data_IF_914026054318
#
_entry.id   IF_914026054318
#
_cell.length_a   1.000
_cell.length_b   1.000
_cell.length_c   1.000
_cell.angle_alpha   90.00
_cell.angle_beta   90.00
_cell.angle_gamma   90.00
#
_symmetry.space_group_name_H-M   'P 1'
#
loop_
_entity.id
_entity.type
_entity.pdbx_description
1 polymer ?
#
# COMPACT_ATOMS: atom_id res chain seq x y z
N UNK A 1 48.54 -12.03 8.91
CA UNK A 1 47.70 -10.84 9.17
C UNK A 1 46.41 -10.60 8.89
N UNK A 2 45.46 -10.95 9.58
CA UNK A 2 44.18 -10.40 9.58
C UNK A 2 43.73 -9.09 9.79
N UNK A 3 43.17 -8.43 8.52
CA UNK A 3 42.80 -7.03 8.59
C UNK A 3 40.95 -7.07 8.73
N UNK A 4 40.54 -6.71 10.43
CA UNK A 4 39.09 -6.96 10.52
C UNK A 4 38.90 -5.36 9.81
N UNK A 5 38.19 -5.34 9.31
CA UNK A 5 37.01 -4.34 8.69
C UNK A 5 35.87 -3.77 9.99
N UNK A 6 36.55 -2.55 10.70
CA UNK A 6 35.64 -1.93 11.70
C UNK A 6 34.47 -1.09 11.04
N UNK A 7 33.21 -1.77 11.14
CA UNK A 7 32.04 -1.09 10.30
C UNK A 7 32.17 0.60 11.01
N UNK A 8 32.49 1.90 10.64
CA UNK A 8 32.04 3.06 11.19
C UNK A 8 30.63 2.95 11.33
N UNK A 9 29.94 3.56 12.65
CA UNK A 9 28.25 3.59 12.87
C UNK A 9 28.03 5.15 12.04
N UNK A 10 27.19 4.68 10.96
CA UNK A 10 26.96 6.06 10.40
C UNK A 10 25.82 7.15 11.39
N UNK A 11 26.10 8.05 11.40
CA UNK A 11 25.16 9.05 12.62
C UNK A 11 24.03 8.88 11.62
N UNK A 12 23.31 8.51 12.94
CA UNK A 12 21.51 8.41 13.08
C UNK A 12 21.28 9.80 12.73
N UNK A 13 20.71 10.41 11.90
CA UNK A 13 19.81 11.85 11.55
C UNK A 13 18.82 11.39 11.99
N UNK A 14 18.52 11.48 13.66
CA UNK A 14 16.66 11.77 13.54
C UNK A 14 16.28 12.36 13.10
N UNK A 15 15.42 12.24 11.80
CA UNK A 15 14.47 13.07 11.17
C UNK A 15 13.72 13.81 12.15
N UNK A 16 13.57 14.96 11.84
CA UNK A 16 12.56 15.94 12.35
C UNK A 16 10.90 15.41 11.76
N UNK A 17 10.44 14.69 13.06
CA UNK A 17 9.04 14.21 12.62
C UNK A 17 8.20 15.37 12.51
N UNK A 18 7.63 15.35 11.47
CA UNK A 18 6.52 16.69 11.63
C UNK A 18 5.73 16.71 12.52
N UNK A 19 5.69 17.39 13.12
CA UNK A 19 4.54 17.66 14.37
C UNK A 19 2.73 17.17 13.40
N UNK A 20 2.32 16.62 14.12
CA UNK A 20 0.79 16.43 13.79
C UNK A 20 0.49 17.69 14.00
N UNK A 21 -0.60 17.89 12.83
CA UNK A 21 -1.46 19.45 13.01
C UNK A 21 -2.83 18.91 13.81
N UNK A 22 -3.39 20.02 14.14
CA UNK A 22 -4.40 20.33 14.88
C UNK A 22 -5.73 19.44 13.98
N UNK A 23 -5.57 19.45 12.54
CA UNK A 23 -6.69 18.74 11.82
C UNK A 23 -6.50 17.30 12.17
N UNK A 24 -5.24 16.40 11.82
CA UNK A 24 -4.88 15.27 12.15
C UNK A 24 -5.22 14.76 13.13
N UNK A 25 -4.93 15.73 14.48
CA UNK A 25 -5.50 15.28 15.81
C UNK A 25 -6.99 15.01 15.92
N UNK A 26 -7.60 16.04 14.83
CA UNK A 26 -9.19 16.05 15.12
C UNK A 26 -9.60 14.81 14.42
N UNK A 27 -8.79 14.26 13.50
CA UNK A 27 -9.17 13.36 12.47
C UNK A 27 -9.13 12.00 13.71
N UNK A 28 -7.68 11.45 13.89
CA UNK A 28 -7.76 10.89 14.69
C UNK A 28 -8.35 10.43 16.00
N UNK A 29 -9.03 11.71 16.71
CA UNK A 29 -10.04 11.66 17.82
C UNK A 29 -11.29 11.17 16.78
N UNK A 30 -11.86 11.57 15.83
CA UNK A 30 -12.93 11.10 14.94
C UNK A 30 -12.91 9.52 14.71
N UNK A 31 -11.71 8.97 14.32
CA UNK A 31 -11.33 7.85 14.01
C UNK A 31 -11.60 6.93 15.80
N UNK A 32 -11.15 6.93 16.22
CA UNK A 32 -11.28 6.33 17.93
C UNK A 32 -12.76 6.42 18.49
N UNK A 33 -13.58 7.83 17.89
CA UNK A 33 -14.50 7.87 18.66
C UNK A 33 -15.84 7.16 18.29
N UNK A 34 -15.74 7.36 16.86
CA UNK A 34 -16.40 6.34 15.48
C UNK A 34 -15.76 4.95 15.11
N UNK A 35 -17.25 3.97 15.43
CA UNK A 35 -16.91 2.16 15.55
C UNK A 35 -17.03 1.99 13.96
N UNK A 36 -17.55 2.94 12.95
CA UNK A 36 -17.75 2.98 11.70
C UNK A 36 -16.14 3.29 10.37
N UNK A 37 -15.92 4.23 11.35
CA UNK A 37 -14.74 4.63 10.33
C UNK A 37 -13.77 3.41 10.92
N UNK A 38 -13.17 2.98 12.36
CA UNK A 38 -12.68 1.83 12.79
C UNK A 38 -12.53 0.47 11.97
N UNK A 39 -14.49 -0.05 11.37
CA UNK A 39 -14.49 -0.65 11.00
C UNK A 39 -14.05 -1.14 9.37
N UNK A 40 -14.13 0.19 8.54
CA UNK A 40 -13.93 1.09 7.40
C UNK A 40 -12.02 0.48 7.53
N UNK A 41 -11.83 1.06 8.41
CA UNK A 41 -9.92 1.04 8.70
C UNK A 41 -9.55 -0.64 8.30
N UNK A 42 -9.88 -1.44 9.27
CA UNK A 42 -9.82 -2.60 9.37
C UNK A 42 -9.70 -3.63 8.08
N UNK A 43 -11.05 -3.29 7.80
CA UNK A 43 -11.38 -3.56 6.38
C UNK A 43 -10.22 -3.70 5.70
N UNK A 44 -10.20 -2.45 5.23
CA UNK A 44 -8.57 -1.84 4.51
C UNK A 44 -7.30 -2.46 4.92
N UNK A 45 -6.97 -2.89 6.62
CA UNK A 45 -6.03 -3.55 6.36
C UNK A 45 -5.84 -5.01 6.86
N UNK A 46 -7.30 -5.64 6.25
CA UNK A 46 -7.31 -6.91 6.09
C UNK A 46 -7.50 -7.57 7.17
N UNK A 47 -8.23 -6.68 8.19
CA UNK A 47 -8.55 -7.61 9.52
C UNK A 47 -6.99 -7.56 11.05
N UNK A 48 -6.17 -6.54 9.96
CA UNK A 48 -4.55 -6.03 11.39
C UNK A 48 -4.93 -5.56 12.19
N UNK A 49 -6.27 -5.26 12.50
CA UNK A 49 -6.70 -3.91 13.43
C UNK A 49 -7.37 -4.30 15.16
N UNK A 50 -7.73 -5.56 14.66
CA UNK A 50 -7.90 -6.63 16.05
C UNK A 50 -8.27 -6.55 16.96
N UNK A 51 -7.53 -5.20 17.67
CA UNK A 51 -7.59 -5.20 19.11
C UNK A 51 -8.53 -4.16 19.64
N UNK A 52 -8.80 -4.41 20.55
CA UNK A 52 -10.40 -4.23 21.74
C UNK A 52 -9.59 -2.12 21.99
N UNK A 53 -8.13 -1.93 21.76
CA UNK A 53 -7.94 -0.40 22.02
C UNK A 53 -6.47 -0.59 21.11
N UNK A 54 -7.05 0.41 19.80
CA UNK A 54 -6.22 0.78 18.88
C UNK A 54 -5.37 1.99 19.46
N UNK A 55 -4.38 2.12 19.51
CA UNK A 55 -3.56 3.47 20.38
C UNK A 55 -3.20 4.27 18.59
N UNK A 56 -3.42 5.47 19.30
CA UNK A 56 -3.22 6.27 18.31
C UNK A 56 -1.70 6.50 17.09
N UNK A 57 -0.84 5.67 17.90
CA UNK A 57 0.01 5.31 16.98
C UNK A 57 -0.46 4.18 15.88
N UNK A 58 -0.99 3.20 16.52
CA UNK A 58 -1.66 2.39 15.90
C UNK A 58 -2.05 2.55 14.55
N UNK A 59 -3.56 3.82 15.08
CA UNK A 59 -4.26 4.15 13.72
C UNK A 59 -3.25 4.73 12.64
N UNK A 60 -2.63 6.10 13.54
CA UNK A 60 -1.43 6.44 12.49
C UNK A 60 -0.81 5.67 11.57
N UNK A 61 -0.12 4.44 12.19
CA UNK A 61 0.57 3.76 11.03
C UNK A 61 -0.27 2.71 10.10
N UNK A 62 -1.44 1.95 10.70
CA UNK A 62 -2.59 1.64 9.77
C UNK A 62 -3.07 2.39 8.14
N UNK A 63 -2.98 4.11 8.73
CA UNK A 63 -3.67 5.00 7.89
C UNK A 63 -2.14 5.19 6.93
N UNK A 64 -1.37 5.32 7.51
CA UNK A 64 -0.22 5.23 6.24
C UNK A 64 0.25 4.04 5.88
N UNK A 65 -0.45 2.81 6.40
CA UNK A 65 0.09 1.82 5.78
C UNK A 65 -1.06 1.77 4.67
N UNK A 66 -2.53 1.67 4.62
CA UNK A 66 -3.35 1.97 3.37
C UNK A 66 -2.89 2.65 2.82
N UNK A 67 -2.52 4.60 2.88
CA UNK A 67 -2.45 5.14 1.63
C UNK A 67 -1.15 4.90 0.90
N UNK A 68 -0.13 4.22 1.32
CA UNK A 68 0.86 3.57 0.71
C UNK A 68 0.34 2.07 -0.40
N UNK A 69 -0.22 1.45 0.04
CA UNK A 69 -0.79 0.63 -0.73
C UNK A 69 -1.80 1.12 -1.63
N UNK A 70 -2.58 2.34 -1.22
CA UNK A 70 -3.47 2.70 -2.30
C UNK A 70 -2.83 3.36 -3.63
N UNK A 71 -1.65 4.06 -3.33
CA UNK A 71 -0.88 4.97 -3.89
C UNK A 71 0.27 4.00 -5.17
N UNK A 72 0.35 2.85 -4.39
CA UNK A 72 0.90 1.69 -5.52
C UNK A 72 0.03 0.81 -6.16
N UNK A 73 -1.31 0.76 -5.78
CA UNK A 73 -2.40 -0.05 -6.42
C UNK A 73 -2.55 1.21 -7.71
N UNK A 74 -2.69 2.51 -7.62
CA UNK A 74 -3.27 3.14 -8.10
C UNK A 74 -1.80 3.88 -9.30
N UNK A 75 -0.60 3.59 -8.83
CA UNK A 75 0.49 3.42 -9.76
C UNK A 75 0.65 2.32 -11.01
N UNK A 76 0.26 1.03 -10.19
CA UNK A 76 0.12 -0.67 -10.79
C UNK A 76 -1.14 0.30 -12.36
N UNK A 77 -2.15 0.20 -11.44
CA UNK A 77 -3.21 0.43 -12.69
C UNK A 77 -2.80 1.36 -13.96
N UNK A 78 -2.46 2.56 -13.24
CA UNK A 78 -1.49 3.71 -14.26
C UNK A 78 -0.50 2.87 -15.77
N UNK A 79 0.10 2.25 -14.50
CA UNK A 79 1.82 1.02 -15.50
C UNK A 79 0.71 0.58 -16.49
N UNK A 80 -0.36 0.03 -15.89
CA UNK A 80 -1.06 -1.33 -17.00
C UNK A 80 -1.70 -0.64 -17.80
N UNK A 81 -2.56 0.44 -18.15
CA UNK A 81 -3.41 1.21 -18.73
C UNK A 81 -2.31 1.93 -20.54
N UNK A 82 -1.18 2.14 -19.46
CA UNK A 82 0.04 2.78 -20.14
C UNK A 82 1.26 1.67 -21.14
N UNK A 83 1.04 0.38 -20.61
CA UNK A 83 1.12 -0.52 -21.34
C UNK A 83 -0.06 -1.26 -22.13
N UNK A 84 -1.24 -0.97 -21.97
CA UNK A 84 -2.40 -1.56 -22.98
C UNK A 84 -1.92 -0.18 -24.06
N UNK A 85 -1.84 0.72 -24.07
CA UNK A 85 -1.85 1.82 -24.89
C UNK A 85 -0.33 1.72 -25.91
N UNK A 86 0.56 0.77 -25.50
CA UNK A 86 1.30 1.05 -26.56
C UNK A 86 1.43 -0.05 -27.70
N UNK A 87 0.83 -0.65 -27.05
CA UNK A 87 0.41 -1.89 -28.17
C UNK A 87 -0.14 -1.46 -29.42
N UNK A 88 0.70 -2.14 -30.86
CA UNK A 88 -0.03 -2.00 -32.02
C UNK A 88 -1.20 -2.32 -32.00
N UNK A 89 -1.71 -2.32 -33.10
CA UNK A 89 -3.43 -3.23 -33.39
C UNK A 89 -2.73 -4.70 -33.95
N UNK A 90 -2.01 -5.10 -34.63
CA UNK A 90 -1.39 -6.48 -34.68
C UNK A 90 -1.29 -7.03 -33.24
N UNK A 91 0.02 -6.31 -32.75
CA UNK A 91 0.09 -7.32 -31.30
C UNK A 91 -1.03 -7.30 -30.51
N UNK A 92 -2.20 -6.54 -30.37
CA UNK A 92 -3.45 -6.30 -29.40
C UNK A 92 -4.22 -7.72 -30.44
N UNK A 93 -3.97 -8.02 -31.56
CA UNK A 93 -5.34 -9.10 -32.21
C UNK A 93 -4.19 -10.18 -31.90
N UNK A 94 -2.63 -10.38 -31.38
CA UNK A 94 -2.24 -11.71 -31.58
C UNK A 94 -2.53 -12.04 -30.34
N UNK A 95 -2.25 -11.34 -29.05
CA UNK A 95 -2.63 -11.49 -27.54
C UNK A 95 -4.40 -11.95 -26.97
N UNK A 96 -5.43 -11.85 -28.32
CA UNK A 96 -6.77 -12.03 -28.42
C UNK A 96 -6.97 -13.53 -28.73
N UNK A 97 -5.86 -13.83 -29.93
CA UNK A 97 -5.71 -15.25 -30.47
C UNK A 97 -5.34 -15.71 -29.74
N UNK A 98 -4.18 -15.78 -28.73
CA UNK A 98 -3.63 -16.61 -28.11
C UNK A 98 -4.44 -17.02 -26.61
N UNK A 99 -4.97 -15.97 -26.17
CA UNK A 99 -5.94 -15.69 -24.88
C UNK A 99 -7.10 -16.57 -25.30
N UNK A 100 -7.78 -16.55 -26.73
CA UNK A 100 -8.95 -17.56 -26.99
C UNK A 100 -8.37 -18.84 -27.27
N UNK A 101 -7.24 -19.28 -27.41
CA UNK A 101 -6.99 -20.57 -27.98
C UNK A 101 -6.09 -21.56 -26.19
N UNK A 102 -5.91 -20.30 -25.59
CA UNK A 102 -5.38 -21.25 -23.71
C UNK A 102 -6.41 -20.86 -22.83
N UNK A 103 -7.78 -21.35 -23.34
CA UNK A 103 -8.55 -21.35 -22.43
C UNK A 103 -8.00 -22.84 -21.73
N UNK A 104 -8.23 -22.35 -20.18
CA UNK A 104 -7.82 -23.21 -18.86
C UNK A 104 -9.24 -24.16 -19.09
N UNK A 105 -8.40 -25.77 -19.15
CA UNK A 105 -9.30 -26.76 -18.98
C UNK A 105 -10.21 -26.62 -17.83
N UNK A 106 -9.86 -26.43 -16.53
CA UNK A 106 -10.38 -26.10 -15.18
C UNK A 106 -11.81 -25.37 -15.54
N UNK A 107 -12.15 -24.33 -16.40
CA UNK A 107 -13.82 -23.95 -16.58
C UNK A 107 -14.62 -25.05 -17.74
N UNK A 108 -14.39 -26.46 -17.22
CA UNK A 108 -15.28 -27.33 -17.92
C UNK A 108 -15.91 -28.18 -16.08
#
# INVERSE_FOLDING_TARGET
MLIMATRTPGRIARRATLPLTDSDLADLERMKSDPSLRAALDELMQGELTTTEVTESALVHAIWVCGIRAVREHAEAKAYLDLAASFTPEEVEERRHYATRNRASWTD
#
